data_IF_026466116335
#
_entry.id   IF_026466116335
#
_cell.length_a   1.000
_cell.length_b   1.000
_cell.length_c   1.000
_cell.angle_alpha   90.00
_cell.angle_beta   90.00
_cell.angle_gamma   90.00
#
_symmetry.space_group_name_H-M   'P 1'
#
loop_
_entity.id
_entity.type
_entity.pdbx_description
1 polymer ?
#
# COMPACT_ATOMS: atom_id res chain seq x y z
N UNK A 1 27.09 -26.06 42.99
CA UNK A 1 27.29 -24.36 42.64
C UNK A 1 27.44 -24.42 41.01
N UNK A 2 26.35 -25.37 39.89
CA UNK A 2 26.88 -25.51 39.01
C UNK A 2 26.50 -23.93 38.19
N UNK A 3 27.72 -23.66 37.72
CA UNK A 3 27.84 -22.26 36.43
C UNK A 3 26.62 -22.63 35.35
N UNK A 4 25.77 -22.41 35.86
CA UNK A 4 24.58 -21.67 34.56
C UNK A 4 25.19 -20.83 33.95
N UNK A 5 25.46 -20.83 32.45
CA UNK A 5 25.94 -19.68 32.32
C UNK A 5 25.31 -18.50 31.29
N UNK A 6 25.38 -17.29 32.01
CA UNK A 6 24.20 -16.62 31.63
C UNK A 6 24.87 -15.87 30.08
N UNK A 7 25.30 -16.48 29.05
CA UNK A 7 24.96 -16.99 27.54
C UNK A 7 24.52 -17.73 27.03
N UNK A 8 23.51 -18.22 26.36
CA UNK A 8 23.67 -19.16 26.01
C UNK A 8 23.34 -18.95 24.38
N UNK A 9 24.18 -19.84 23.58
CA UNK A 9 24.39 -19.99 22.37
C UNK A 9 23.90 -21.04 21.25
N UNK A 10 22.86 -21.14 20.54
CA UNK A 10 21.99 -22.30 20.42
C UNK A 10 22.61 -22.53 19.01
N UNK A 11 23.31 -23.27 19.20
CA UNK A 11 24.15 -23.91 17.14
C UNK A 11 23.25 -25.21 16.55
N UNK A 12 22.14 -25.83 17.80
CA UNK A 12 21.02 -26.91 17.80
C UNK A 12 20.17 -26.86 18.45
N UNK A 13 19.09 -27.26 17.59
CA UNK A 13 17.55 -27.50 18.06
C UNK A 13 17.74 -28.20 19.56
N UNK A 14 18.42 -29.12 20.00
CA UNK A 14 18.23 -29.72 21.68
C UNK A 14 19.18 -28.70 22.48
N UNK A 15 19.95 -28.00 22.15
CA UNK A 15 20.40 -26.78 23.00
C UNK A 15 19.49 -25.78 23.36
N UNK A 16 18.28 -25.94 22.27
CA UNK A 16 17.33 -25.01 22.61
C UNK A 16 16.39 -24.96 23.53
N UNK A 17 16.19 -26.32 23.63
CA UNK A 17 15.37 -26.90 24.25
C UNK A 17 15.63 -27.28 25.79
N UNK A 18 16.48 -28.11 25.64
CA UNK A 18 17.47 -28.42 26.83
C UNK A 18 18.41 -27.73 27.94
N UNK A 19 18.90 -26.38 27.18
CA UNK A 19 19.43 -25.13 28.06
C UNK A 19 18.50 -24.12 28.29
N UNK A 20 17.89 -23.69 27.72
CA UNK A 20 16.82 -22.71 28.00
C UNK A 20 16.33 -22.50 29.43
N UNK A 21 16.89 -21.49 30.03
CA UNK A 21 16.68 -21.77 31.85
C UNK A 21 16.30 -20.16 32.41
N UNK A 22 15.67 -20.19 33.51
CA UNK A 22 15.37 -18.89 33.96
C UNK A 22 16.45 -17.74 33.89
N UNK A 23 17.63 -18.36 34.09
CA UNK A 23 18.79 -17.59 34.17
C UNK A 23 19.23 -16.94 33.17
N UNK A 24 19.33 -17.09 31.74
CA UNK A 24 19.67 -16.80 30.54
C UNK A 24 19.34 -15.13 30.38
N UNK A 25 20.79 -14.44 30.24
CA UNK A 25 20.97 -13.24 30.16
C UNK A 25 20.87 -13.17 28.52
N UNK A 26 21.90 -13.64 27.78
CA UNK A 26 22.11 -13.09 26.43
C UNK A 26 22.11 -14.61 25.90
N UNK A 27 21.01 -14.83 24.57
CA UNK A 27 20.43 -15.90 23.99
C UNK A 27 20.60 -15.47 22.60
N UNK A 28 22.07 -16.46 21.98
CA UNK A 28 22.11 -16.40 20.86
C UNK A 28 21.94 -17.23 19.88
N UNK A 29 20.66 -17.33 19.06
CA UNK A 29 20.64 -18.87 17.81
C UNK A 29 21.03 -18.63 16.45
N UNK A 30 21.80 -19.75 15.76
CA UNK A 30 22.67 -19.60 14.93
C UNK A 30 21.67 -19.84 13.95
N UNK A 31 22.53 -19.70 12.44
CA UNK A 31 21.78 -20.08 11.46
C UNK A 31 20.80 -20.96 11.18
N UNK A 32 19.84 -21.14 10.63
CA UNK A 32 19.00 -22.74 10.02
C UNK A 32 18.33 -23.49 11.33
N UNK A 33 18.19 -22.88 12.37
CA UNK A 33 17.90 -23.58 13.83
C UNK A 33 16.58 -23.50 13.10
N UNK A 34 15.68 -24.84 13.46
CA UNK A 34 14.36 -25.37 13.52
C UNK A 34 14.06 -25.79 14.85
N UNK A 35 12.78 -25.97 14.91
CA UNK A 35 12.73 -26.69 16.15
C UNK A 35 11.63 -27.91 15.54
N UNK A 36 10.81 -28.53 16.85
CA UNK A 36 10.33 -30.01 16.25
C UNK A 36 8.75 -29.57 15.58
N UNK A 37 8.47 -29.94 15.03
CA UNK A 37 7.01 -29.99 14.05
C UNK A 37 6.02 -29.82 14.93
N UNK A 38 6.32 -30.35 16.16
CA UNK A 38 4.58 -29.61 16.87
C UNK A 38 4.72 -28.69 17.63
N UNK A 39 6.11 -27.83 17.64
CA UNK A 39 6.11 -26.35 18.21
C UNK A 39 5.84 -25.33 17.52
N UNK A 40 4.95 -24.52 17.51
CA UNK A 40 4.19 -23.58 16.89
C UNK A 40 4.24 -22.69 17.23
N UNK A 41 4.37 -22.47 18.89
CA UNK A 41 4.36 -21.10 19.13
C UNK A 41 5.80 -20.91 20.35
N UNK A 42 6.31 -20.29 20.09
CA UNK A 42 7.71 -19.20 20.81
C UNK A 42 7.33 -18.38 21.97
N UNK A 43 7.16 -18.57 23.06
CA UNK A 43 6.60 -18.17 24.39
C UNK A 43 8.10 -17.51 25.29
N UNK A 44 8.68 -16.77 24.91
CA UNK A 44 10.07 -16.08 26.41
C UNK A 44 9.69 -16.00 27.82
N UNK A 45 8.23 -15.74 28.09
CA UNK A 45 7.94 -15.74 29.60
C UNK A 45 8.31 -16.26 30.61
N UNK A 46 9.19 -17.75 30.08
CA UNK A 46 10.18 -18.45 31.27
C UNK A 46 11.68 -17.33 31.15
N UNK A 47 12.20 -16.67 30.54
CA UNK A 47 13.21 -16.30 30.75
C UNK A 47 13.31 -14.84 31.05
N UNK A 48 13.02 -15.04 32.03
CA UNK A 48 13.01 -13.20 32.76
C UNK A 48 13.91 -12.40 32.87
N UNK A 49 14.86 -12.88 33.05
CA UNK A 49 16.67 -12.43 32.72
C UNK A 49 17.29 -11.90 31.66
N UNK A 50 16.67 -12.48 30.53
CA UNK A 50 17.11 -12.21 29.26
C UNK A 50 17.09 -11.10 28.97
N UNK A 51 17.88 -10.14 28.42
CA UNK A 51 18.92 -9.02 27.55
C UNK A 51 19.22 -8.49 26.70
N UNK A 52 19.27 -9.55 25.82
CA UNK A 52 19.32 -9.25 24.61
C UNK A 52 18.96 -11.09 23.92
N UNK A 53 17.91 -10.85 23.10
CA UNK A 53 18.11 -11.94 21.73
C UNK A 53 18.60 -11.34 20.39
N UNK A 54 18.92 -12.46 19.93
CA UNK A 54 19.70 -12.61 18.80
C UNK A 54 19.50 -13.70 18.05
N UNK A 55 18.65 -13.99 16.77
CA UNK A 55 18.40 -15.05 15.82
C UNK A 55 18.48 -14.62 14.78
N UNK A 56 19.51 -16.21 14.08
CA UNK A 56 20.22 -15.88 13.44
C UNK A 56 19.22 -16.09 11.90
N UNK A 57 19.85 -15.80 10.42
CA UNK A 57 18.83 -16.34 9.30
C UNK A 57 18.36 -17.51 9.18
N UNK A 58 17.47 -17.76 8.49
CA UNK A 58 16.91 -18.97 8.10
C UNK A 58 15.69 -19.37 9.36
N UNK A 59 15.93 -18.86 10.43
CA UNK A 59 15.36 -19.78 12.04
C UNK A 59 13.93 -19.71 12.04
N UNK A 60 13.79 -20.74 12.72
CA UNK A 60 12.18 -20.62 13.34
C UNK A 60 10.94 -20.79 12.20
N UNK A 61 11.38 -21.66 11.29
CA UNK A 61 10.20 -21.72 10.00
C UNK A 61 9.07 -22.34 11.16
N UNK A 62 7.79 -22.25 10.32
CA UNK A 62 6.76 -22.59 10.96
C UNK A 62 6.12 -22.45 12.22
N UNK A 63 6.73 -21.60 13.01
CA UNK A 63 6.67 -20.51 14.34
C UNK A 63 5.52 -19.63 13.74
N UNK A 64 4.09 -19.90 14.10
CA UNK A 64 3.09 -19.06 13.61
C UNK A 64 2.68 -17.69 15.22
N UNK A 65 3.45 -18.07 16.13
CA UNK A 65 3.55 -17.29 16.95
C UNK A 65 4.43 -16.84 17.88
N UNK A 66 5.00 -15.54 17.95
CA UNK A 66 6.16 -15.12 18.97
C UNK A 66 5.79 -14.30 20.00
N UNK A 67 5.77 -14.35 21.15
CA UNK A 67 5.58 -13.96 22.48
C UNK A 67 6.79 -13.28 23.14
N UNK A 68 6.80 -12.31 23.48
CA UNK A 68 7.91 -11.03 24.04
C UNK A 68 7.10 -10.34 25.06
N UNK A 69 6.55 -11.12 25.99
CA UNK A 69 5.69 -10.32 26.89
C UNK A 69 6.00 -10.45 28.24
N UNK A 70 5.87 -9.15 29.19
CA UNK A 70 6.44 -9.08 30.43
C UNK A 70 8.04 -8.98 30.57
N UNK A 71 9.05 -9.23 29.42
CA UNK A 71 10.51 -9.37 29.75
C UNK A 71 10.98 -8.00 30.78
N UNK A 72 11.67 -7.55 31.72
CA UNK A 72 11.37 -6.79 32.44
C UNK A 72 13.08 -6.64 32.18
N UNK A 73 14.27 -7.30 31.83
CA UNK A 73 15.64 -7.11 31.54
C UNK A 73 15.81 -6.94 29.87
N UNK A 74 14.88 -7.19 28.62
CA UNK A 74 15.27 -6.93 27.69
C UNK A 74 15.57 -5.76 27.03
N UNK A 75 16.57 -5.43 26.45
CA UNK A 75 17.43 -4.48 25.81
C UNK A 75 17.36 -4.61 24.44
N UNK A 76 17.24 -5.34 23.95
CA UNK A 76 17.93 -5.46 22.19
C UNK A 76 17.19 -6.87 21.99
N UNK A 77 16.74 -6.80 20.60
CA UNK A 77 16.19 -7.90 19.97
C UNK A 77 16.39 -7.81 18.33
N UNK A 78 17.31 -8.87 18.30
CA UNK A 78 17.81 -8.75 16.70
C UNK A 78 17.40 -10.17 16.00
N UNK A 79 16.82 -9.71 14.85
CA UNK A 79 16.39 -11.16 13.63
C UNK A 79 16.75 -11.48 12.69
N UNK A 80 17.63 -12.20 12.22
CA UNK A 80 18.51 -12.39 10.79
C UNK A 80 17.20 -12.95 9.55
N UNK A 81 17.56 -12.60 8.68
CA UNK A 81 16.49 -12.81 7.74
C UNK A 81 16.04 -14.24 7.48
N UNK A 82 14.74 -14.16 6.71
CA UNK A 82 14.32 -15.28 6.03
C UNK A 82 13.57 -16.05 7.52
N UNK A 83 13.47 -15.29 8.44
CA UNK A 83 13.38 -16.74 10.09
C UNK A 83 11.82 -16.22 10.32
N UNK A 84 11.04 -17.11 10.98
CA UNK A 84 10.13 -16.97 10.94
C UNK A 84 8.91 -16.76 9.78
N UNK A 85 9.34 -17.71 8.92
CA UNK A 85 8.62 -17.60 7.76
C UNK A 85 7.50 -19.01 7.94
N UNK A 86 6.30 -18.73 7.50
CA UNK A 86 5.49 -20.02 7.89
C UNK A 86 4.28 -20.38 6.31
N UNK A 87 4.39 -21.53 5.80
CA UNK A 87 3.69 -21.96 5.38
C UNK A 87 2.13 -22.06 5.66
N UNK A 88 1.43 -21.26 5.24
CA UNK A 88 -0.17 -20.78 6.19
C UNK A 88 -0.57 -21.93 5.75
N UNK A 89 -1.60 -22.64 6.04
CA UNK A 89 -2.70 -23.53 6.49
C UNK A 89 -3.67 -22.70 6.73
N UNK A 90 -5.11 -22.31 6.19
CA UNK A 90 -6.00 -21.36 6.65
C UNK A 90 -6.29 -20.77 8.16
N UNK A 91 -6.09 -21.93 8.78
CA UNK A 91 -7.06 -22.09 10.43
C UNK A 91 -6.18 -21.78 11.67
N UNK A 92 -4.91 -20.78 11.16
CA UNK A 92 -4.36 -20.68 12.64
C UNK A 92 -3.40 -18.83 12.34
N UNK A 93 -4.40 -18.01 13.27
CA UNK A 93 -3.63 -16.48 13.24
C UNK A 93 -2.43 -16.38 13.81
N UNK A 94 -1.46 -16.43 12.62
CA UNK A 94 -0.21 -15.63 12.84
C UNK A 94 0.22 -14.72 13.39
N UNK A 95 0.89 -14.37 14.00
CA UNK A 95 1.52 -13.09 15.45
C UNK A 95 2.85 -12.91 16.33
N UNK A 96 3.50 -11.77 15.85
CA UNK A 96 4.39 -11.03 17.03
C UNK A 96 3.49 -10.15 18.01
N UNK A 97 4.05 -10.45 19.02
CA UNK A 97 3.44 -9.76 20.57
C UNK A 97 5.05 -9.89 21.42
N UNK A 98 5.08 -8.18 21.04
CA UNK A 98 5.76 -7.50 21.81
C UNK A 98 5.12 -6.47 23.28
N UNK A 99 5.07 -7.68 24.30
CA UNK A 99 4.37 -6.25 25.50
C UNK A 99 5.19 -5.95 26.71
N UNK A 100 5.08 -5.29 27.24
CA UNK A 100 5.53 -4.86 28.72
C UNK A 100 6.57 -5.15 28.75
N UNK A 101 7.36 -4.71 28.21
CA UNK A 101 9.00 -4.94 27.74
C UNK A 101 9.56 -3.27 28.02
N UNK A 102 9.45 -2.92 29.93
CA UNK A 102 10.29 -1.66 29.85
C UNK A 102 11.59 -0.61 29.76
N UNK A 103 12.17 -1.91 29.28
CA UNK A 103 14.00 -1.56 29.27
C UNK A 103 14.67 -1.76 27.89
N UNK A 104 13.26 -2.22 26.64
CA UNK A 104 13.62 -2.54 25.45
C UNK A 104 13.76 -1.25 24.84
N UNK A 105 15.25 -1.22 24.31
CA UNK A 105 15.69 0.02 23.72
C UNK A 105 15.31 -0.02 21.85
N UNK A 106 15.78 -1.04 21.81
CA UNK A 106 16.34 -1.74 20.20
C UNK A 106 15.59 -2.95 19.78
N UNK A 107 14.54 -3.18 18.37
CA UNK A 107 14.30 -4.18 17.69
C UNK A 107 14.34 -3.90 16.51
N UNK A 108 15.16 -4.76 15.81
CA UNK A 108 15.36 -5.09 14.48
C UNK A 108 15.11 -6.45 13.58
N UNK A 109 14.32 -6.64 12.72
CA UNK A 109 14.37 -7.70 11.62
C UNK A 109 15.18 -7.45 10.59
N UNK A 110 15.89 -8.35 9.81
CA UNK A 110 15.95 -8.76 8.19
C UNK A 110 14.82 -8.41 7.11
N UNK A 111 15.07 -8.97 6.36
CA UNK A 111 14.16 -9.19 4.78
C UNK A 111 13.52 -10.43 5.33
N UNK A 112 12.52 -10.78 4.69
CA UNK A 112 11.52 -12.00 4.93
C UNK A 112 11.46 -12.44 5.94
N UNK A 113 11.01 -11.73 7.57
CA UNK A 113 11.01 -12.33 8.29
C UNK A 113 9.46 -11.43 9.06
N UNK A 114 8.58 -12.83 8.96
CA UNK A 114 7.57 -12.85 9.55
C UNK A 114 6.32 -12.27 8.50
N UNK A 115 6.90 -12.78 7.30
CA UNK A 115 5.85 -12.48 6.28
C UNK A 115 4.81 -12.54 6.00
N UNK A 116 4.46 -13.57 5.98
CA UNK A 116 3.13 -14.38 6.55
C UNK A 116 2.02 -14.01 7.60
N UNK A 117 2.89 -13.06 8.77
CA UNK A 117 2.05 -12.76 10.01
C UNK A 117 1.44 -11.55 10.09
N UNK A 118 -0.06 -11.87 9.83
CA UNK A 118 -1.40 -11.30 10.11
C UNK A 118 -1.39 -10.09 10.68
N UNK A 119 -0.37 -10.68 12.26
CA UNK A 119 -0.48 -9.79 13.56
C UNK A 119 0.65 -9.16 14.00
N UNK A 120 0.79 -7.85 13.88
CA UNK A 120 2.03 -7.78 15.18
C UNK A 120 1.90 -6.57 15.87
N UNK A 121 2.11 -6.79 17.11
CA UNK A 121 1.87 -5.79 18.07
C UNK A 121 2.83 -4.91 19.03
N UNK A 122 2.93 -3.92 19.29
CA UNK A 122 4.12 -3.29 20.24
C UNK A 122 3.37 -2.34 21.00
N UNK A 123 3.04 -2.90 22.22
CA UNK A 123 2.66 -2.00 23.59
C UNK A 123 3.35 -1.93 24.80
N UNK A 124 3.46 -0.96 25.12
CA UNK A 124 4.06 -0.42 26.60
C UNK A 124 5.61 -0.79 26.75
N UNK A 125 6.11 0.20 25.66
CA UNK A 125 7.35 -0.15 25.44
C UNK A 125 8.08 1.15 25.83
N UNK A 126 8.13 1.47 26.96
CA UNK A 126 8.49 2.71 27.35
C UNK A 126 10.12 3.37 27.05
N UNK A 127 10.87 2.66 26.85
CA UNK A 127 12.32 2.81 26.76
C UNK A 127 12.72 2.35 25.30
N UNK A 128 11.73 2.10 24.19
CA UNK A 128 11.83 1.82 22.64
C UNK A 128 12.26 3.08 21.98
N UNK A 129 13.75 3.13 21.56
CA UNK A 129 14.10 3.91 20.88
C UNK A 129 14.51 3.87 19.21
N UNK A 130 14.87 2.44 18.82
CA UNK A 130 14.34 1.83 17.75
C UNK A 130 13.65 0.58 17.84
N UNK A 131 13.14 1.34 16.17
CA UNK A 131 12.39 -0.27 15.78
C UNK A 131 12.65 -0.58 13.83
N UNK A 132 13.16 -1.04 13.76
CA UNK A 132 13.20 -1.32 11.92
C UNK A 132 12.75 -2.92 11.82
N UNK A 133 12.04 -2.40 10.76
CA UNK A 133 10.97 -3.77 10.04
C UNK A 133 11.41 -4.30 8.86
N UNK A 134 13.05 -4.85 8.38
CA UNK A 134 13.21 -4.75 7.11
C UNK A 134 14.54 -3.75 6.66
N UNK A 135 14.87 -3.98 5.45
CA UNK A 135 15.84 -3.15 4.87
C UNK A 135 15.19 -2.39 3.88
N UNK A 136 15.56 -1.44 3.89
CA UNK A 136 14.89 0.11 2.99
C UNK A 136 15.55 -0.31 1.53
N UNK A 137 16.05 -1.02 1.41
CA UNK A 137 16.98 -1.21 0.18
C UNK A 137 16.87 -2.61 -0.71
N UNK A 138 16.64 -3.60 0.01
CA UNK A 138 16.58 -4.77 -0.35
C UNK A 138 14.86 -5.41 -0.16
N UNK A 139 14.66 -6.33 -0.88
CA UNK A 139 13.12 -6.93 -0.78
C UNK A 139 13.19 -7.32 0.43
N UNK A 140 11.94 -7.17 1.45
CA UNK A 140 11.64 -7.60 2.68
C UNK A 140 10.34 -8.08 2.99
N UNK A 141 9.31 -7.89 2.29
CA UNK A 141 7.72 -8.39 2.31
C UNK A 141 7.28 -8.50 4.16
N UNK A 142 8.38 -8.20 5.25
CA UNK A 142 8.01 -8.44 5.98
C UNK A 142 6.61 -7.88 6.61
N UNK A 143 5.33 -9.03 7.01
CA UNK A 143 4.69 -8.44 7.82
C UNK A 143 3.38 -8.09 6.07
N UNK A 144 3.44 -8.77 5.46
CA UNK A 144 2.70 -8.48 4.13
C UNK A 144 1.39 -8.18 4.31
N UNK A 145 0.46 -8.96 4.51
CA UNK A 145 -0.64 -8.66 4.89
C UNK A 145 -1.51 -8.12 6.28
N UNK A 146 -0.45 -7.87 7.29
CA UNK A 146 -0.86 -6.52 8.43
C UNK A 146 -1.35 -5.37 8.56
N UNK A 147 -1.90 -5.58 9.65
CA UNK A 147 -1.75 -3.70 10.22
C UNK A 147 -0.95 -2.89 11.34
N UNK A 148 -0.75 -1.84 11.24
CA UNK A 148 0.83 -1.29 11.88
C UNK A 148 0.21 -0.66 12.88
N UNK A 149 -0.02 -0.80 13.83
CA UNK A 149 -0.02 0.94 15.23
C UNK A 149 0.90 0.48 16.07
N UNK A 150 1.26 2.01 16.43
CA UNK A 150 2.12 2.18 17.51
C UNK A 150 1.98 3.33 18.09
N UNK A 151 1.35 3.65 19.67
CA UNK A 151 0.34 4.24 20.36
C UNK A 151 1.74 4.54 21.45
N UNK A 152 1.88 5.88 21.82
CA UNK A 152 2.39 6.46 22.95
C UNK A 152 3.48 5.86 23.58
N UNK A 153 4.58 6.21 22.38
CA UNK A 153 6.12 5.32 22.56
C UNK A 153 7.48 6.34 23.12
N UNK A 154 7.49 7.17 24.10
CA UNK A 154 7.87 8.43 24.03
C UNK A 154 9.12 9.01 24.41
N UNK A 155 9.95 7.76 23.99
CA UNK A 155 11.47 7.40 23.60
C UNK A 155 11.24 7.18 22.15
N UNK A 156 10.63 6.68 21.31
CA UNK A 156 10.67 5.93 20.04
C UNK A 156 11.44 7.00 18.98
N UNK A 157 12.54 7.27 18.59
CA UNK A 157 13.50 7.90 17.90
C UNK A 157 13.50 7.27 16.38
N UNK A 158 13.64 6.73 15.71
CA UNK A 158 13.94 5.87 14.31
C UNK A 158 12.73 4.55 14.42
N UNK A 159 12.10 5.16 13.07
CA UNK A 159 10.96 4.39 12.47
C UNK A 159 11.43 3.86 11.11
N UNK A 160 11.93 2.65 10.93
CA UNK A 160 12.01 2.08 9.61
C UNK A 160 11.28 0.99 8.90
N UNK A 161 10.54 0.70 8.09
CA UNK A 161 10.08 -0.31 6.91
C UNK A 161 10.68 -0.67 6.04
N UNK A 162 11.26 -1.69 5.59
CA UNK A 162 11.79 -2.54 4.40
C UNK A 162 10.95 -2.65 3.24
N UNK A 163 11.65 -2.68 2.04
CA UNK A 163 10.94 -2.79 0.87
C UNK A 163 9.63 -3.87 0.80
N UNK A 164 8.64 -3.36 0.49
CA UNK A 164 7.07 -4.25 0.34
C UNK A 164 7.08 -4.67 1.95
N UNK A 165 7.48 -4.16 2.69
CA UNK A 165 6.94 -4.11 4.42
C UNK A 165 5.42 -3.54 4.46
N UNK A 166 4.30 -4.46 5.05
CA UNK A 166 2.89 -3.92 5.00
C UNK A 166 2.71 -3.82 3.91
N UNK A 167 2.95 -4.52 2.71
CA UNK A 167 2.32 -4.23 1.05
C UNK A 167 0.54 -4.12 1.41
N UNK A 168 -0.24 -5.26 1.80
CA UNK A 168 -1.42 -5.69 1.55
C UNK A 168 -1.96 -5.02 3.22
N UNK A 169 -1.43 -3.73 4.04
CA UNK A 169 -2.09 -3.25 5.18
C UNK A 169 -3.57 -2.11 4.62
N UNK A 170 -4.50 -2.84 6.11
CA UNK A 170 -5.72 -1.78 6.00
C UNK A 170 -4.90 -0.75 6.77
N UNK A 171 -4.71 -0.68 7.84
CA UNK A 171 -4.29 0.38 9.17
C UNK A 171 -2.70 0.72 8.90
N UNK A 172 -2.77 1.55 9.22
CA UNK A 172 -1.31 2.07 9.73
C UNK A 172 -1.73 3.13 10.67
N UNK A 173 -1.30 3.28 11.80
CA UNK A 173 -1.53 4.38 12.97
C UNK A 173 -0.02 4.71 13.86
N UNK A 174 0.20 6.12 13.34
CA UNK A 174 1.64 6.29 14.53
C UNK A 174 0.80 7.58 15.75
N UNK A 175 0.38 7.24 16.75
CA UNK A 175 -0.01 8.10 17.58
C UNK A 175 0.49 8.72 18.82
N UNK A 176 1.04 9.87 19.07
CA UNK A 176 1.57 10.09 20.09
C UNK A 176 3.12 9.41 20.40
N UNK A 177 4.13 9.95 19.83
CA UNK A 177 5.68 9.63 19.25
C UNK A 177 6.45 10.77 19.59
N UNK A 178 6.32 11.28 21.19
CA UNK A 178 6.95 12.45 21.12
C UNK A 178 8.39 12.81 20.67
N UNK A 179 9.26 11.58 20.69
CA UNK A 179 10.76 11.62 20.53
C UNK A 179 10.75 11.30 18.52
N UNK A 180 9.78 10.85 18.08
CA UNK A 180 9.76 10.66 16.45
C UNK A 180 11.13 11.31 15.80
N UNK A 181 11.44 11.34 15.53
CA UNK A 181 12.79 12.29 14.16
C UNK A 181 12.76 11.66 13.09
N UNK A 182 12.86 10.47 12.78
CA UNK A 182 13.27 9.89 11.62
C UNK A 182 11.78 8.90 11.41
N UNK A 183 10.91 9.17 10.43
CA UNK A 183 10.07 7.86 9.48
C UNK A 183 10.91 7.40 8.55
N UNK A 184 11.37 6.17 7.87
CA UNK A 184 12.12 5.77 6.59
C UNK A 184 11.10 4.59 5.71
N UNK A 185 10.83 4.80 5.07
CA UNK A 185 9.74 3.71 4.27
C UNK A 185 10.33 3.20 3.04
N UNK A 186 10.95 1.99 2.68
CA UNK A 186 11.08 1.25 1.81
C UNK A 186 9.94 1.47 0.63
N UNK A 187 10.42 1.29 -0.61
CA UNK A 187 9.59 0.78 -1.59
C UNK A 187 8.37 0.13 -2.08
N UNK A 188 7.75 0.19 -2.42
CA UNK A 188 6.02 -0.05 -1.76
C UNK A 188 6.04 -1.00 -0.55
N UNK A 189 6.84 -0.34 0.52
CA UNK A 189 5.72 -0.76 1.72
C UNK A 189 5.22 0.55 1.87
N UNK A 190 3.94 -0.36 2.96
CA UNK A 190 2.94 0.54 3.45
C UNK A 190 2.12 0.70 2.12
N UNK A 191 1.99 -0.02 1.20
CA UNK A 191 0.62 -0.11 0.63
C UNK A 191 -0.46 -0.61 0.89
N UNK A 192 -1.91 -0.10 0.60
CA UNK A 192 -2.65 -0.53 1.58
C UNK A 192 -4.03 -1.31 0.56
N UNK A 193 -4.78 -1.83 1.62
CA UNK A 193 -5.77 -2.75 0.52
C UNK A 193 -6.89 -1.86 -0.35
N UNK A 194 -7.30 -2.14 -1.68
CA UNK A 194 -8.29 -1.71 -2.44
C UNK A 194 -9.76 -1.80 -0.97
N UNK A 195 -9.82 -0.59 -0.37
CA UNK A 195 -11.14 -0.38 0.59
C UNK A 195 -11.29 0.88 0.85
N UNK A 196 -12.31 0.78 1.06
CA UNK A 196 -12.85 2.85 1.92
C UNK A 196 -12.51 2.52 2.73
N UNK A 197 -12.45 0.99 3.77
CA UNK A 197 -11.98 1.08 5.71
C UNK A 197 -9.83 1.67 5.26
N UNK A 198 -9.38 1.85 4.48
CA UNK A 198 -8.10 2.01 4.91
C UNK A 198 -7.51 3.11 5.30
N UNK A 199 -6.94 3.26 6.33
CA UNK A 199 -6.33 4.34 6.63
C UNK A 199 -5.23 4.78 7.45
N UNK A 200 -4.40 5.83 7.44
CA UNK A 200 -2.86 6.45 7.63
C UNK A 200 -3.37 7.29 8.50
N UNK A 201 -3.21 7.33 10.19
CA UNK A 201 -2.89 7.99 10.99
C UNK A 201 -1.54 8.43 11.45
N UNK A 202 -1.57 9.92 11.19
CA UNK A 202 0.34 10.58 11.96
C UNK A 202 -0.58 11.66 12.65
N UNK A 203 -0.51 11.38 14.09
CA UNK A 203 -0.84 12.31 15.08
C UNK A 203 0.08 12.40 16.29
N UNK A 204 0.38 14.20 16.58
CA UNK A 204 1.12 14.20 17.61
C UNK A 204 2.75 13.60 17.48
N UNK A 205 3.47 13.95 16.29
CA UNK A 205 4.91 13.51 16.30
C UNK A 205 6.03 14.81 16.42
N UNK A 206 5.43 15.79 17.41
CA UNK A 206 6.43 17.13 17.28
C UNK A 206 7.54 17.20 17.20
N UNK A 207 8.24 16.55 17.13
CA UNK A 207 9.84 16.30 16.60
C UNK A 207 10.30 15.42 15.37
N UNK A 208 8.97 14.86 14.78
CA UNK A 208 9.49 14.40 13.57
C UNK A 208 10.23 15.64 12.27
N UNK A 209 11.30 15.28 11.78
CA UNK A 209 11.98 16.30 11.04
C UNK A 209 12.01 15.59 9.63
N UNK A 210 12.07 14.18 9.78
CA UNK A 210 12.30 13.47 8.25
C UNK A 210 11.25 12.47 8.21
N UNK A 211 10.62 12.58 6.69
CA UNK A 211 9.28 11.62 6.06
C UNK A 211 9.99 11.20 4.90
N UNK A 212 10.66 10.28 4.83
CA UNK A 212 11.36 9.83 3.51
C UNK A 212 10.85 8.46 3.27
N UNK A 213 10.34 8.39 1.84
CA UNK A 213 10.36 6.85 1.06
C UNK A 213 11.14 6.88 0.07
N UNK A 214 12.02 5.88 0.64
CA UNK A 214 13.85 5.89 0.04
C UNK A 214 12.87 4.78 -1.41
N UNK A 215 13.77 5.25 -2.60
CA UNK A 215 13.54 4.26 -3.39
C UNK A 215 15.00 4.28 -4.47
N UNK A 216 15.40 3.89 -5.48
CA UNK A 216 16.50 3.74 -6.51
C UNK A 216 15.83 4.69 -7.66
N UNK A 217 17.21 5.19 -8.30
CA UNK A 217 16.63 6.05 -9.12
C UNK A 217 15.92 6.01 -10.49
N UNK A 218 14.86 6.36 -10.73
CA UNK A 218 13.66 6.06 -11.93
C UNK A 218 13.15 4.65 -11.11
N UNK A 219 13.16 4.44 -10.02
CA UNK A 219 11.85 3.61 -9.32
C UNK A 219 10.90 4.34 -9.10
N UNK A 220 9.43 3.49 -9.79
CA UNK A 220 8.52 4.51 -9.43
C UNK A 220 7.88 3.24 -8.02
N UNK A 221 7.22 3.88 -7.02
CA UNK A 221 6.95 3.08 -5.97
C UNK A 221 5.28 3.61 -5.42
N UNK A 222 4.48 2.59 -5.17
CA UNK A 222 3.50 2.24 -4.97
C UNK A 222 3.01 2.72 -3.03
N UNK A 223 4.34 3.46 -2.31
CA UNK A 223 4.26 3.26 -0.91
C UNK A 223 2.62 4.27 -0.81
N UNK A 224 2.09 4.32 -0.15
CA UNK A 224 0.72 4.76 0.32
C UNK A 224 -0.12 4.64 -0.77
N UNK A 225 0.02 3.94 -1.55
CA UNK A 225 -1.21 3.58 -2.52
C UNK A 225 -2.41 2.76 -1.76
N UNK A 226 -4.03 3.28 -2.75
CA UNK A 226 -4.72 2.74 -2.07
C UNK A 226 -5.11 3.36 -0.67
N UNK A 227 -4.57 4.03 0.03
CA UNK A 227 -4.87 4.24 1.43
C UNK A 227 -6.30 5.89 1.31
N UNK A 228 -7.25 5.09 1.59
CA UNK A 228 -8.38 5.95 1.12
C UNK A 228 -8.70 7.50 2.46
N UNK A 229 -8.40 7.02 3.76
CA UNK A 229 -8.52 7.87 4.89
C UNK A 229 -7.18 8.03 5.31
N UNK A 230 -6.66 9.32 5.06
CA UNK A 230 -5.48 9.92 5.64
C UNK A 230 -5.44 11.12 6.56
N UNK A 231 -5.21 10.97 8.09
CA UNK A 231 -4.85 12.25 8.71
C UNK A 231 -3.69 12.67 9.82
N UNK A 232 -3.59 13.62 9.26
CA UNK A 232 -1.95 14.21 9.33
C UNK A 232 -2.38 15.27 10.48
N UNK A 233 -1.82 15.23 11.73
CA UNK A 233 -1.78 16.28 12.81
C UNK A 233 -1.01 16.29 13.70
N UNK A 234 -0.23 17.59 13.61
CA UNK A 234 0.78 17.98 14.56
C UNK A 234 1.80 17.49 14.26
N UNK A 235 2.48 17.41 13.37
CA UNK A 235 3.97 17.72 12.68
C UNK A 235 5.15 18.51 12.60
N UNK A 236 4.81 19.50 13.20
CA UNK A 236 5.42 20.97 13.24
C UNK A 236 7.07 21.22 13.11
N UNK A 237 7.63 20.03 13.13
CA UNK A 237 8.72 20.02 12.65
C UNK A 237 9.47 19.63 11.58
N UNK A 238 8.39 19.37 10.96
CA UNK A 238 8.70 18.37 9.58
C UNK A 238 9.17 19.47 8.69
N UNK A 239 10.57 18.83 8.11
CA UNK A 239 11.07 19.80 7.46
C UNK A 239 12.00 18.69 5.94
N UNK A 240 11.89 17.65 5.88
CA UNK A 240 12.85 16.82 5.00
C UNK A 240 11.08 16.08 4.58
N UNK A 241 10.45 16.07 3.54
CA UNK A 241 9.33 15.26 3.00
C UNK A 241 10.17 14.61 1.67
N UNK A 242 9.78 13.28 1.45
CA UNK A 242 10.44 12.81 0.28
C UNK A 242 8.77 11.89 0.05
N UNK A 243 8.42 12.34 -0.55
CA UNK A 243 6.96 11.04 -1.45
C UNK A 243 7.18 11.15 -2.80
N UNK A 244 7.11 9.88 -2.97
CA UNK A 244 6.87 9.57 -4.62
C UNK A 244 5.57 9.59 -5.33
N UNK A 245 5.59 9.93 -6.62
CA UNK A 245 4.33 10.26 -7.49
C UNK A 245 2.92 9.63 -7.05
N UNK A 246 2.79 8.31 -6.70
CA UNK A 246 1.59 7.79 -6.78
C UNK A 246 1.28 7.94 -4.90
N UNK A 247 2.16 8.20 -4.18
CA UNK A 247 1.37 8.03 -2.68
C UNK A 247 0.17 9.05 -2.76
N UNK A 248 -0.90 8.32 -1.88
CA UNK A 248 -1.73 8.82 -1.62
C UNK A 248 -2.85 9.26 -3.10
N UNK A 249 -2.69 8.17 -3.96
CA UNK A 249 -3.77 8.20 -5.06
C UNK A 249 -4.43 8.19 -4.92
N UNK A 250 -5.39 7.07 -3.91
CA UNK A 250 -6.84 6.87 -3.38
C UNK A 250 -7.05 7.98 -2.28
N UNK A 251 -6.14 8.52 -2.33
CA UNK A 251 -6.48 9.26 -0.80
C UNK A 251 -8.16 9.85 -1.12
N UNK A 252 -9.47 10.23 -0.73
CA UNK A 252 -10.11 10.78 -0.91
C UNK A 252 -10.75 11.33 0.14
N UNK A 253 -9.82 11.11 1.57
CA UNK A 253 -10.98 11.79 3.07
C UNK A 253 -9.37 12.00 3.57
N UNK A 254 -9.10 13.30 3.17
CA UNK A 254 -7.44 13.97 3.87
C UNK A 254 -8.05 14.88 5.09
N UNK A 255 -7.32 14.72 6.18
CA UNK A 255 -7.39 15.90 7.14
C UNK A 255 -6.26 15.95 7.51
N UNK A 256 -5.76 17.32 7.28
CA UNK A 256 -4.59 17.69 7.81
C UNK A 256 -4.70 19.05 9.11
N UNK A 257 -3.87 19.10 9.93
CA UNK A 257 -3.55 20.57 10.74
C UNK A 257 -2.20 19.64 11.59
N UNK A 258 -1.17 21.45 11.03
CA UNK A 258 -0.04 21.87 11.54
C UNK A 258 1.12 20.86 10.90
N UNK A 259 1.13 20.31 9.76
CA UNK A 259 1.71 19.45 9.05
C UNK A 259 3.14 19.60 8.73
N UNK A 260 4.17 21.18 8.92
CA UNK A 260 5.00 21.31 8.61
C UNK A 260 5.19 21.44 7.37
N UNK A 261 6.21 21.02 6.61
CA UNK A 261 7.11 20.96 5.28
C UNK A 261 5.72 20.54 4.55
N UNK A 262 5.42 19.16 4.75
CA UNK A 262 4.34 18.28 4.40
C UNK A 262 2.82 19.30 3.69
N UNK A 263 2.60 20.21 4.28
CA UNK A 263 1.68 21.57 3.65
C UNK A 263 2.14 21.98 2.93
N UNK A 264 3.70 22.26 2.18
CA UNK A 264 3.69 22.95 0.70
C UNK A 264 4.02 21.07 -0.44
N UNK A 265 4.13 20.59 -0.27
CA UNK A 265 4.15 19.22 -0.82
C UNK A 265 3.11 19.16 -2.55
N UNK A 266 3.53 19.34 -3.44
CA UNK A 266 2.76 18.80 -3.97
C UNK A 266 2.01 18.20 -4.59
N UNK A 267 1.66 16.82 -3.74
CA UNK A 267 1.13 15.87 -3.65
C UNK A 267 -0.09 16.19 -3.03
N UNK A 268 -0.11 16.86 -1.95
CA UNK A 268 -1.11 17.32 -1.17
C UNK A 268 -2.28 18.29 -1.46
N UNK A 269 -1.29 19.41 -2.29
CA UNK A 269 -2.33 19.95 -3.14
C UNK A 269 -3.32 19.49 -4.41
N UNK A 270 -2.83 18.28 -4.43
CA UNK A 270 -3.19 18.03 -6.33
C UNK A 270 -4.40 17.15 -5.74
N UNK A 271 -4.91 16.51 -4.18
CA UNK A 271 -5.75 15.96 -3.36
C UNK A 271 -7.07 17.00 -4.00
N UNK A 272 -7.95 16.12 -5.33
CA UNK A 272 -8.90 17.16 -4.91
C UNK A 272 -9.99 17.02 -3.35
N UNK A 273 -10.34 18.64 -3.41
CA UNK A 273 -11.38 18.99 -2.58
C UNK A 273 -12.46 17.74 -2.93
N UNK A 274 -12.41 16.57 -2.78
CA UNK A 274 -13.56 15.74 -3.56
C UNK A 274 -14.83 15.62 -3.12
N UNK A 275 -15.73 16.20 -3.29
CA UNK A 275 -17.21 15.89 -3.32
C UNK A 275 -17.22 14.56 -3.76
N UNK A 276 -18.03 13.64 -2.72
CA UNK A 276 -17.66 12.25 -2.88
C UNK A 276 -19.39 12.40 -4.29
N UNK A 277 -19.53 11.95 -5.27
CA UNK A 277 -20.90 11.85 -5.60
C UNK A 277 -21.18 10.18 -6.02
N UNK A 278 -21.73 9.93 -5.16
CA UNK A 278 -22.86 8.78 -5.56
C UNK A 278 -23.58 8.13 -6.47
N UNK A 279 -23.76 7.23 -7.58
CA UNK A 279 -24.85 7.21 -8.63
C UNK A 279 -25.81 7.90 -8.72
N UNK A 280 -26.52 8.04 -7.71
CA UNK A 280 -28.19 8.48 -7.42
C UNK A 280 -28.15 9.99 -7.26
N UNK A 281 -27.30 10.63 -7.02
CA UNK A 281 -27.32 12.23 -7.04
C UNK A 281 -27.05 12.77 -8.33
N UNK A 282 -26.80 11.90 -9.27
CA UNK A 282 -25.96 12.82 -10.45
C UNK A 282 -27.76 13.40 -11.63
N UNK A 283 -28.54 12.69 -11.53
CA UNK A 283 -29.84 12.61 -12.68
C UNK A 283 -30.22 14.28 -12.29
N UNK A 284 -30.64 14.32 -11.04
CA UNK A 284 -31.12 15.89 -11.51
C UNK A 284 -29.87 16.96 -11.16
N UNK A 285 -28.78 16.94 -11.64
CA UNK A 285 -27.48 17.93 -12.11
C UNK A 285 -26.95 17.85 -13.79
N UNK A 286 -28.03 16.50 -14.26
CA UNK A 286 -27.19 16.33 -15.41
C UNK A 286 -27.82 17.46 -16.73
N UNK A 287 -28.57 18.17 -15.96
CA UNK A 287 -28.72 19.58 -17.01
C UNK A 287 -28.10 20.72 -16.80
N UNK A 288 -27.30 20.95 -16.00
CA UNK A 288 -26.66 22.19 -15.42
C UNK A 288 -25.26 22.08 -15.54
N UNK A 289 -24.60 20.68 -15.84
CA UNK A 289 -23.05 20.41 -15.17
C UNK A 289 -22.72 21.20 -16.73
N UNK A 290 -21.32 21.57 -16.73
CA UNK A 290 -20.54 22.52 -18.01
C UNK A 290 -19.33 21.19 -17.88
N UNK A 291 -18.83 20.96 -17.14
CA UNK A 291 -16.94 20.10 -16.71
C UNK A 291 -17.46 19.05 -15.55
N UNK A 292 -16.50 17.84 -15.73
CA UNK A 292 -16.88 16.74 -14.77
C UNK A 292 -15.73 16.32 -14.82
N UNK A 293 -15.11 15.94 -13.58
CA UNK A 293 -13.87 15.64 -12.89
C UNK A 293 -14.13 14.76 -11.89
N UNK A 294 -13.97 13.48 -12.15
CA UNK A 294 -14.32 12.41 -11.30
C UNK A 294 -12.73 11.99 -10.70
N UNK A 295 -12.39 12.31 -9.07
CA UNK A 295 -11.22 11.84 -8.64
C UNK A 295 -10.69 10.98 -8.74
N UNK A 296 -9.45 10.49 -8.79
CA UNK A 296 -8.36 9.38 -9.12
C UNK A 296 -9.16 8.07 -7.80
N UNK A 297 -8.94 7.03 -8.09
CA UNK A 297 -10.28 5.58 -7.65
C UNK A 297 -11.21 5.52 -7.06
N UNK A 298 -12.24 6.60 -7.64
CA UNK A 298 -13.23 6.79 -7.98
C UNK A 298 -14.40 5.47 -8.80
N UNK A 299 -15.51 5.41 -7.85
CA UNK A 299 -16.21 4.30 -8.41
C UNK A 299 -15.95 2.47 -8.73
N UNK A 300 -15.08 2.70 -7.84
CA UNK A 300 -14.87 0.90 -7.55
C UNK A 300 -15.54 -0.04 -6.73
N UNK A 301 -16.97 0.46 -6.54
CA UNK A 301 -18.00 -0.44 -6.28
C UNK A 301 -18.35 -2.11 -6.52
N UNK A 302 -17.96 -2.67 -6.53
CA UNK A 302 -18.36 -4.51 -7.46
C UNK A 302 -19.54 -4.11 -8.08
N UNK A 303 -20.59 -3.11 -7.73
CA UNK A 303 -22.07 -3.29 -8.56
C UNK A 303 -21.93 -2.41 -9.90
N UNK A 304 -20.97 -1.52 -9.86
CA UNK A 304 -20.91 -0.70 -10.62
C UNK A 304 -20.19 -1.39 -12.04
N UNK A 305 -21.27 -1.54 -12.38
CA UNK A 305 -20.55 -2.91 -14.03
C UNK A 305 -20.68 -2.00 -15.24
N UNK A 306 -21.14 -1.03 -15.35
CA UNK A 306 -21.13 0.18 -16.35
C UNK A 306 -21.50 1.91 -15.90
N UNK A 307 -20.90 2.58 -16.88
CA UNK A 307 -20.79 4.10 -16.28
C UNK A 307 -21.36 4.64 -18.29
N UNK A 308 -22.52 5.19 -17.85
CA UNK A 308 -23.26 6.33 -18.72
C UNK A 308 -22.92 7.58 -18.24
N UNK A 309 -21.93 8.34 -19.16
CA UNK A 309 -22.04 9.68 -19.32
C UNK A 309 -23.56 10.63 -20.46
N UNK A 310 -23.85 9.62 -21.14
CA UNK A 310 -24.64 10.58 -22.54
C UNK A 310 -25.54 11.32 -21.46
N UNK A 311 -26.35 11.13 -20.23
CA UNK A 311 -27.14 12.07 -19.82
C UNK A 311 -26.97 13.93 -19.44
N UNK A 312 -25.25 13.35 -19.58
CA UNK A 312 -24.78 15.04 -19.25
C UNK A 312 -24.78 15.82 -20.86
N UNK A 313 -25.83 16.30 -21.71
CA UNK A 313 -25.71 16.72 -22.66
C UNK A 313 -24.91 18.23 -22.66
N UNK A 314 -24.67 18.72 -21.79
CA UNK A 314 -24.13 20.34 -21.30
C UNK A 314 -22.72 20.41 -21.19
N UNK A 315 -22.21 19.17 -21.03
CA UNK A 315 -20.81 18.73 -20.62
C UNK A 315 -19.94 19.15 -21.73
N UNK A 316 -18.78 19.88 -21.42
CA UNK A 316 -17.79 20.17 -22.19
C UNK A 316 -16.18 19.09 -22.14
N UNK A 317 -16.57 18.83 -20.66
CA UNK A 317 -15.22 18.46 -20.20
C UNK A 317 -15.57 17.21 -19.04
N UNK A 318 -14.41 16.08 -19.71
CA UNK A 318 -14.64 14.95 -18.82
C UNK A 318 -13.65 14.63 -18.09
N UNK A 319 -12.88 14.75 -17.29
CA UNK A 319 -11.89 13.91 -17.30
C UNK A 319 -11.98 13.17 -15.73
N UNK A 320 -11.58 11.69 -15.89
CA UNK A 320 -11.33 10.90 -15.05
C UNK A 320 -10.28 10.34 -14.61
N UNK A 321 -9.45 10.20 -13.32
CA UNK A 321 -8.19 10.09 -12.63
C UNK A 321 -7.73 9.19 -12.87
N UNK A 322 -7.09 8.75 -11.92
CA UNK A 322 -6.34 6.69 -12.04
C UNK A 322 -6.98 6.33 -11.33
N UNK A 323 -6.99 4.64 -11.91
CA UNK A 323 -7.23 3.90 -10.93
C UNK A 323 -8.95 3.89 -10.59
N UNK A 324 -9.66 4.94 -11.50
CA UNK A 324 -10.81 4.82 -11.73
C UNK A 324 -11.74 3.54 -12.09
N UNK A 325 -13.08 3.26 -11.52
CA UNK A 325 -13.97 2.18 -11.96
C UNK A 325 -13.60 0.93 -12.66
N UNK A 326 -12.99 0.17 -11.47
CA UNK A 326 -12.46 -0.92 -11.10
C UNK A 326 -13.14 -2.18 -12.28
N UNK A 327 -14.60 -1.85 -11.69
CA UNK A 327 -15.05 -3.07 -12.02
C UNK A 327 -16.68 -2.84 -12.88
N UNK A 328 -16.03 -2.02 -13.98
CA UNK A 328 -17.22 -0.84 -14.72
C UNK A 328 -16.70 -1.68 -16.19
N UNK A 329 -17.09 -2.53 -16.66
CA UNK A 329 -17.11 -3.00 -17.87
C UNK A 329 -17.76 -2.16 -19.22
N UNK A 330 -18.62 -0.92 -19.18
CA UNK A 330 -18.86 -0.26 -20.19
C UNK A 330 -18.97 0.59 -19.91
N UNK A 331 -18.11 1.60 -20.80
CA UNK A 331 -18.28 3.52 -20.40
C UNK A 331 -19.13 3.63 -21.68
N UNK A 332 -19.59 4.61 -22.14
CA UNK A 332 -20.84 4.81 -23.03
C UNK A 332 -20.98 6.79 -23.10
N UNK A 333 -20.28 7.41 -23.79
CA UNK A 333 -20.48 8.79 -24.42
C UNK A 333 -21.06 8.59 -25.72
N UNK A 334 -22.70 9.02 -25.38
CA UNK A 334 -23.89 9.08 -26.47
C UNK A 334 -24.38 10.64 -26.74
N UNK A 335 -24.27 11.20 -27.86
CA UNK A 335 -25.18 12.24 -27.83
C UNK A 335 -24.74 13.38 -27.38
N UNK A 336 -23.71 13.75 -26.94
CA UNK A 336 -22.61 15.04 -26.53
C UNK A 336 -22.21 16.15 -27.14
N UNK A 337 -23.28 17.02 -27.42
CA UNK A 337 -22.81 18.05 -28.47
C UNK A 337 -22.30 19.12 -27.99
N UNK A 338 -22.22 19.70 -27.03
CA UNK A 338 -21.00 19.99 -26.48
C UNK A 338 -20.02 19.61 -25.70
N UNK A 339 -19.87 18.36 -25.94
CA UNK A 339 -18.22 17.62 -25.17
C UNK A 339 -17.09 18.13 -26.46
N UNK A 340 -16.14 19.04 -25.48
CA UNK A 340 -14.91 19.07 -26.21
C UNK A 340 -13.74 18.03 -26.15
N UNK A 341 -13.44 17.73 -24.76
CA UNK A 341 -12.44 17.10 -24.34
C UNK A 341 -12.87 15.55 -23.56
N UNK A 342 -11.93 15.38 -23.31
CA UNK A 342 -12.61 13.50 -22.78
C UNK A 342 -10.70 13.18 -21.81
N UNK A 343 -10.87 12.88 -20.98
CA UNK A 343 -9.54 12.49 -20.47
C UNK A 343 -9.76 11.67 -19.15
N UNK A 344 -9.14 9.97 -19.51
CA UNK A 344 -9.05 9.18 -18.79
C UNK A 344 -7.92 8.62 -18.21
N UNK A 345 -7.67 8.63 -16.64
CA UNK A 345 -5.94 8.57 -16.66
C UNK A 345 -5.71 7.17 -16.53
N UNK A 346 -4.73 6.84 -16.27
CA UNK A 346 -3.84 5.71 -16.09
C UNK A 346 -4.50 4.44 -15.52
N UNK A 347 -4.96 3.29 -15.77
CA UNK A 347 -5.23 2.38 -15.29
C UNK A 347 -6.82 2.39 -14.50
N UNK A 348 -7.43 3.34 -15.03
CA UNK A 348 -9.21 3.02 -15.28
C UNK A 348 -9.74 2.36 -16.06
N UNK A 349 -10.97 2.10 -15.42
CA UNK A 349 -11.65 0.73 -16.51
C UNK A 349 -10.86 -0.45 -17.10
N UNK A 350 -9.86 -0.84 -15.67
CA UNK A 350 -9.89 -2.47 -15.64
C UNK A 350 -9.71 -3.07 -14.13
N UNK A 351 -9.95 -4.31 -14.36
CA UNK A 351 -10.30 -4.71 -13.06
C UNK A 351 -8.90 -5.36 -11.83
N UNK A 352 -7.80 -5.89 -13.09
CA UNK A 352 -6.72 -6.16 -12.65
C UNK A 352 -5.80 -4.95 -12.59
N UNK A 353 -4.88 -4.42 -11.68
CA UNK A 353 -3.70 -3.38 -11.67
C UNK A 353 -2.78 -4.23 -11.97
N UNK A 354 -2.12 -4.18 -13.17
CA UNK A 354 -1.24 -4.13 -13.65
C UNK A 354 0.14 -3.10 -13.22
N UNK A 355 0.33 -3.71 -12.66
CA UNK A 355 1.68 -2.87 -12.00
C UNK A 355 2.97 -2.92 -12.79
N UNK A 356 3.60 -1.91 -13.18
CA UNK A 356 4.85 -1.72 -14.40
C UNK A 356 5.83 -2.41 -13.21
N UNK A 357 6.05 -3.69 -12.67
CA UNK A 357 7.03 -4.19 -11.94
C UNK A 357 7.33 -6.00 -12.58
N UNK A 358 8.65 -6.45 -13.23
CA UNK A 358 8.83 -7.43 -12.95
C UNK A 358 8.64 -8.62 -12.12
N UNK A 359 8.60 -7.44 -10.72
CA UNK A 359 8.35 -8.79 -9.31
C UNK A 359 7.68 -9.02 -8.73
N UNK A 360 6.61 -8.20 -8.68
CA UNK A 360 5.24 -8.27 -8.11
C UNK A 360 4.10 -8.74 -9.34
N UNK A 361 3.77 -9.99 -9.13
CA UNK A 361 2.57 -10.95 -9.75
C UNK A 361 1.52 -10.51 -8.17
N UNK A 362 0.67 -9.30 -8.91
CA UNK A 362 -1.12 -9.35 -8.18
C UNK A 362 -1.33 -10.36 -8.94
N UNK A 363 -1.87 -11.41 -8.41
CA UNK A 363 -2.32 -12.77 -9.13
C UNK A 363 -2.69 -12.56 -10.45
N UNK A 364 -1.54 -13.06 -11.08
CA UNK A 364 -2.21 -13.02 -12.37
C UNK A 364 -2.53 -14.27 -12.69
N UNK A 365 -4.32 -14.39 -12.35
CA UNK A 365 -4.86 -15.32 -12.88
C UNK A 365 -4.81 -14.97 -14.50
N UNK A 366 -4.36 -15.82 -15.41
CA UNK A 366 -4.52 -15.62 -16.51
C UNK A 366 -6.48 -15.56 -16.88
N UNK A 367 -7.19 -14.52 -16.81
CA UNK A 367 -8.58 -14.05 -17.18
C UNK A 367 -8.68 -13.53 -18.09
N UNK A 368 -9.66 -14.39 -18.82
CA UNK A 368 -9.40 -14.23 -20.60
C UNK A 368 -10.68 -13.68 -20.32
N UNK A 369 -11.30 -12.63 -19.96
CA UNK A 369 -12.52 -11.61 -19.61
C UNK A 369 -11.91 -10.52 -20.28
N UNK A 370 -11.97 -11.01 -22.03
CA UNK A 370 -11.87 -9.44 -22.74
C UNK A 370 -13.41 -9.51 -22.97
N UNK A 371 -14.43 -8.57 -22.07
CA UNK A 371 -15.64 -8.44 -21.66
C UNK A 371 -15.76 -6.91 -22.24
N UNK A 372 -14.57 -5.90 -21.98
CA UNK A 372 -15.18 -4.66 -21.66
C UNK A 372 -15.53 -3.73 -22.74
N UNK A 373 -16.34 -2.76 -22.98
CA UNK A 373 -16.20 -1.89 -24.13
C UNK A 373 -16.53 -0.45 -24.05
N UNK A 374 -15.73 0.39 -25.00
CA UNK A 374 -15.51 1.90 -24.63
C UNK A 374 -16.65 2.40 -26.05
N UNK A 375 -17.14 3.29 -25.70
CA UNK A 375 -18.03 3.73 -26.93
C UNK A 375 -18.08 4.90 -26.77
N UNK A 376 -17.83 5.94 -27.93
CA UNK A 376 -18.24 7.17 -27.90
C UNK A 376 -18.86 7.61 -29.45
N UNK A 377 -19.69 7.72 -29.31
CA UNK A 377 -20.74 8.10 -30.44
C UNK A 377 -21.78 9.23 -30.24
N UNK A 378 -21.55 10.32 -31.40
CA UNK A 378 -22.90 11.62 -31.62
C UNK A 378 -22.19 12.39 -30.64
N UNK A 379 -20.46 12.46 -30.88
CA UNK A 379 -19.64 13.73 -29.90
C UNK A 379 -19.21 14.86 -31.01
N UNK A 380 -19.80 15.36 -31.62
CA UNK A 380 -19.45 16.68 -32.64
C UNK A 380 -18.47 17.34 -32.58
N UNK A 381 -18.01 17.70 -31.16
CA UNK A 381 -17.09 18.74 -31.12
C UNK A 381 -16.18 18.14 -30.07
N UNK A 382 -15.90 17.21 -30.12
CA UNK A 382 -15.04 15.85 -29.67
C UNK A 382 -13.47 16.32 -30.01
N UNK A 383 -12.41 17.42 -29.89
CA UNK A 383 -11.22 17.12 -30.40
C UNK A 383 -9.93 16.90 -29.76
N UNK A 384 -9.67 16.19 -28.74
CA UNK A 384 -9.01 15.61 -28.01
C UNK A 384 -9.77 14.12 -27.03
N UNK A 385 -9.18 13.03 -27.46
CA UNK A 385 -9.10 11.90 -26.19
C UNK A 385 -7.96 11.40 -25.72
N UNK A 386 -7.86 11.82 -24.51
CA UNK A 386 -6.58 10.91 -23.28
C UNK A 386 -7.13 10.07 -22.92
N UNK A 387 -6.28 8.70 -23.38
CA UNK A 387 -6.25 7.64 -22.19
C UNK A 387 -5.02 6.96 -21.60
N UNK A 388 -4.87 7.42 -20.67
CA UNK A 388 -3.34 7.33 -19.40
C UNK A 388 -3.45 5.33 -19.83
N UNK A 389 -1.91 5.66 -19.20
CA UNK A 389 -1.19 4.16 -19.13
C UNK A 389 -2.28 2.75 -18.86
N UNK A 390 -2.43 2.18 -19.67
CA UNK A 390 -3.12 1.19 -18.72
C UNK A 390 -4.82 0.63 -18.79
N UNK A 391 -5.07 2.33 -19.17
CA UNK A 391 -6.94 2.86 -19.26
C UNK A 391 -7.62 1.97 -19.98
N UNK A 392 -8.50 1.16 -19.63
CA UNK A 392 -9.30 0.17 -20.62
C UNK A 392 -8.46 -1.36 -20.88
N UNK A 393 -7.33 -1.51 -20.22
CA UNK A 393 -6.45 -2.84 -20.80
C UNK A 393 -7.64 -3.99 -21.19
N UNK A 394 -8.17 -4.47 -20.15
CA UNK A 394 -9.50 -5.16 -20.07
C UNK A 394 -10.55 -5.20 -20.89
N UNK A 395 -10.37 -3.71 -21.73
CA UNK A 395 -11.88 -3.99 -22.58
C UNK A 395 -11.40 -4.99 -23.86
N UNK A 396 -12.40 -5.13 -24.62
CA UNK A 396 -12.57 -5.86 -26.11
C UNK A 396 -13.11 -5.46 -26.99
N UNK A 397 -13.11 -3.74 -26.76
CA UNK A 397 -13.99 -3.05 -27.44
C UNK A 397 -13.62 -1.72 -27.38
N UNK A 398 -13.03 -0.93 -28.35
CA UNK A 398 -12.87 0.38 -28.55
C UNK A 398 -14.10 1.29 -29.59
N UNK A 399 -15.01 1.91 -29.51
CA UNK A 399 -15.84 2.11 -30.69
C UNK A 399 -15.78 3.81 -30.66
N UNK A 400 -15.64 4.70 -31.60
CA UNK A 400 -15.50 6.24 -31.92
C UNK A 400 -16.07 6.42 -33.18
N UNK A 401 -17.53 6.49 -33.37
CA UNK A 401 -18.03 6.62 -34.04
C UNK A 401 -18.92 8.19 -33.97
N UNK A 402 -18.90 9.00 -35.29
CA UNK A 402 -19.42 10.29 -35.33
C UNK A 402 -19.11 11.36 -34.44
N UNK A 403 -17.52 11.53 -34.41
CA UNK A 403 -16.86 12.24 -33.91
C UNK A 403 -16.05 13.14 -35.33
N UNK A 404 -16.52 14.38 -36.01
CA UNK A 404 -15.79 14.62 -36.90
C UNK A 404 -14.78 16.14 -36.59
N UNK A 405 -15.47 16.14 -35.59
CA UNK A 405 -14.02 17.26 -34.70
C UNK A 405 -12.52 16.49 -34.07
N UNK A 406 -12.74 15.53 -33.84
CA UNK A 406 -11.42 14.79 -33.26
C UNK A 406 -10.06 14.92 -34.20
N UNK A 407 -8.96 15.49 -33.43
CA UNK A 407 -7.93 16.05 -33.84
C UNK A 407 -6.89 15.66 -33.41
N UNK A 408 -6.60 14.62 -32.09
CA UNK A 408 -6.15 14.36 -31.47
C UNK A 408 -6.18 12.76 -30.64
N UNK A 409 -6.08 11.82 -30.56
CA UNK A 409 -5.85 10.82 -29.53
C UNK A 409 -4.77 10.14 -29.13
N UNK A 410 -4.79 10.69 -27.39
CA UNK A 410 -3.56 10.13 -26.98
C UNK A 410 -3.89 9.01 -26.21
N UNK A 411 -3.21 7.37 -26.42
CA UNK A 411 -3.35 6.45 -25.60
C UNK A 411 -1.90 6.17 -24.96
N UNK A 412 -1.95 6.24 -23.38
CA UNK A 412 -0.63 5.77 -23.14
C UNK A 412 0.19 6.54 -23.02
N UNK A 413 1.32 6.81 -21.62
CA UNK A 413 2.12 7.52 -21.82
C UNK A 413 3.33 6.80 -22.49
N UNK A 414 4.38 7.50 -23.41
CA UNK A 414 6.05 7.13 -23.94
C UNK A 414 6.39 6.89 -22.94
N UNK A 415 6.32 6.48 -21.47
CA UNK A 415 7.41 5.97 -20.83
C UNK A 415 7.82 4.70 -21.09
N UNK A 416 9.05 4.68 -21.70
CA UNK A 416 9.64 3.15 -22.38
C UNK A 416 9.91 2.36 -20.88
N UNK A 417 9.79 2.59 -19.55
CA UNK A 417 10.19 1.79 -19.12
C UNK A 417 9.56 0.75 -18.56
N UNK A 418 8.51 0.80 -18.50
CA UNK A 418 7.03 -0.38 -18.51
C UNK A 418 5.78 -0.24 -19.28
N UNK A 419 5.66 0.15 -20.34
CA UNK A 419 4.33 0.30 -21.33
C UNK A 419 3.21 -1.10 -20.74
N UNK A 420 2.02 -0.16 -20.54
CA UNK A 420 0.92 -1.26 -20.43
C UNK A 420 -0.01 -0.73 -21.49
N UNK A 421 0.18 -1.82 -22.55
CA UNK A 421 -1.38 -0.63 -23.63
C UNK A 421 -2.62 -0.70 -23.09
N UNK A 422 -3.33 0.47 -23.22
CA UNK A 422 -4.85 1.10 -22.91
C UNK A 422 -5.57 -0.50 -23.43
N UNK A 423 -5.74 -0.90 -24.57
CA UNK A 423 -6.40 -2.15 -24.76
C UNK A 423 -5.69 -3.21 -25.29
N UNK A 424 -5.52 -3.98 -24.58
CA UNK A 424 -4.72 -5.73 -24.56
C UNK A 424 -5.09 -6.45 -26.12
N UNK A 425 -6.34 -6.25 -26.43
CA UNK A 425 -7.05 -7.39 -27.39
C UNK A 425 -7.94 -6.98 -27.73
N UNK A 426 -8.41 -5.40 -27.93
CA UNK A 426 -9.63 -4.82 -28.83
C UNK A 426 -9.43 -3.94 -30.21
N UNK A 427 -10.11 -4.48 -30.91
CA UNK A 427 -10.24 -3.44 -32.46
C UNK A 427 -10.45 -1.99 -31.80
N UNK A 428 -9.83 -0.94 -32.82
CA UNK A 428 -10.52 0.14 -32.45
C UNK A 428 -10.71 0.43 -33.68
N UNK A 429 -12.28 0.89 -33.33
CA UNK A 429 -12.62 1.01 -34.96
C UNK A 429 -13.33 2.79 -34.79
N UNK A 430 -12.62 3.43 -35.91
CA UNK A 430 -13.10 5.02 -36.07
C UNK A 430 -14.11 4.72 -37.24
N UNK A 431 -15.59 5.19 -36.80
CA UNK A 431 -16.37 5.42 -38.35
C UNK A 431 -16.68 6.62 -38.50
N UNK A 432 -17.01 6.77 -39.65
CA UNK A 432 -17.83 8.35 -39.68
C UNK A 432 -19.33 7.74 -40.04
N UNK A 433 -20.27 8.75 -39.77
CA UNK A 433 -21.34 8.18 -39.99
C UNK A 433 -21.92 8.38 -41.09
N UNK A 434 -21.20 8.31 -42.29
CA UNK A 434 -21.58 8.31 -43.46
C UNK A 434 -21.15 7.12 -44.05
N UNK A 435 -21.91 5.60 -43.97
CA UNK A 435 -22.08 4.27 -44.76
C UNK A 435 -23.05 4.83 -45.39
N UNK A 436 -22.93 5.35 -46.69
CA UNK A 436 -23.93 5.73 -47.80
C UNK A 436 -24.66 4.20 -47.74
N UNK A 437 -26.31 4.89 -47.64
CA UNK A 437 -27.15 4.66 -48.35
C UNK A 437 -27.50 5.35 -49.61
N UNK A 438 -27.13 4.85 -50.66
CA UNK A 438 -27.87 5.20 -51.90
C UNK A 438 -29.14 4.65 -51.74
#
# INVERSE_FOLDING_TARGET
MDHWYTKLVVGHYYDFLGYLHTGVEELIVGDNIQLEEEMVHLDFHYVQQLRTLQIGEGSFTDITRVKLIGMKKLESVVIGNESFHVEVTEEEQSGLFVKDCPLLKEFRIGTDVFDDYDVCVFENLPSLEVLALGDTKERSCNFYDASFELKSLPKLRLLSFGVEAFHNCERVALENLPALENLTVGRNALVFKDSDKTELIMRDLPKLTTFACLTQEGCVSTSFFFCFSVVLENLPSLTTVTLLPLSFNSCTLLHTSNIGALAHHSLLNTLPNAIAITASGLQPLATSLTDITIAHVSGNDPKLTAVDFSPFKQVKTITVGNFCFRYAMRVTLKGMPLLERVEIGASSFQQHIHLPMNDVVLFVEDDERIEGQFCMKECPKVKTLVLGNGAFHEAGECVVEDVPALEEIVMGDWDNKYPIGCFKNAPLELKSGDDGGM
#
